data_IF_036557620766
#
_entry.id   IF_036557620766
#
_cell.length_a   1.000
_cell.length_b   1.000
_cell.length_c   1.000
_cell.angle_alpha   90.00
_cell.angle_beta   90.00
_cell.angle_gamma   90.00
#
_symmetry.space_group_name_H-M   'P 1'
#
loop_
_entity.id
_entity.type
_entity.pdbx_description
1 polymer ?
#
# COMPACT_ATOMS: atom_id res chain seq x y z
N UNK A 1 -26.90 12.57 -43.24
CA UNK A 1 -25.95 13.04 -42.81
C UNK A 1 -26.53 13.00 -40.99
N UNK A 2 -25.66 12.28 -40.25
CA UNK A 2 -25.44 11.98 -39.05
C UNK A 2 -26.60 12.25 -37.82
N UNK A 3 -27.05 11.76 -37.62
CA UNK A 3 -26.62 10.47 -36.32
C UNK A 3 -26.02 11.45 -34.91
N UNK A 4 -26.75 11.52 -33.80
CA UNK A 4 -25.86 11.22 -32.38
C UNK A 4 -25.77 13.13 -32.12
N UNK A 5 -26.61 12.95 -30.40
CA UNK A 5 -26.03 14.00 -29.33
C UNK A 5 -27.16 13.68 -28.71
N UNK A 6 -27.82 12.67 -28.12
CA UNK A 6 -28.22 12.66 -26.90
C UNK A 6 -27.09 12.46 -25.93
N UNK A 7 -26.65 13.52 -25.17
CA UNK A 7 -25.83 13.62 -24.25
C UNK A 7 -26.60 13.34 -22.67
N UNK A 8 -26.34 12.41 -22.03
CA UNK A 8 -27.21 11.81 -20.81
C UNK A 8 -26.14 12.50 -19.84
N UNK A 9 -26.93 13.40 -19.10
CA UNK A 9 -26.13 13.70 -17.57
C UNK A 9 -26.40 12.29 -16.98
N UNK A 10 -25.17 11.73 -16.76
CA UNK A 10 -24.66 10.76 -16.03
C UNK A 10 -24.69 11.24 -14.65
N UNK A 11 -25.93 11.09 -13.53
CA UNK A 11 -26.29 11.60 -12.65
C UNK A 11 -24.78 11.31 -11.76
N UNK A 12 -23.77 12.00 -11.03
CA UNK A 12 -22.54 11.69 -10.37
C UNK A 12 -23.47 11.20 -9.23
N UNK A 13 -23.34 9.99 -8.91
CA UNK A 13 -24.14 8.78 -8.18
C UNK A 13 -22.92 8.62 -6.97
N UNK A 14 -23.64 9.68 -5.82
CA UNK A 14 -23.14 9.70 -4.50
C UNK A 14 -21.69 8.87 -4.69
N UNK A 15 -20.76 9.41 -4.28
CA UNK A 15 -19.24 9.38 -3.66
C UNK A 15 -19.93 8.76 -2.12
N UNK A 16 -19.53 7.94 -1.74
CA UNK A 16 -20.28 7.38 -0.35
C UNK A 16 -18.92 7.76 0.17
N UNK A 17 -19.80 8.84 1.61
CA UNK A 17 -18.44 8.81 2.60
C UNK A 17 -17.41 7.37 3.23
N UNK A 18 -16.52 7.80 2.72
CA UNK A 18 -15.41 6.64 3.25
C UNK A 18 -15.39 6.46 4.31
N UNK A 19 -15.69 5.83 5.12
CA UNK A 19 -15.34 5.48 7.04
C UNK A 19 -14.31 5.77 6.83
N UNK A 20 -13.92 6.27 7.99
CA UNK A 20 -12.19 6.25 8.44
C UNK A 20 -11.89 5.01 8.43
N UNK A 21 -11.01 4.73 8.00
CA UNK A 21 -10.07 3.61 7.35
C UNK A 21 -9.55 3.13 9.26
N UNK A 22 -10.15 2.06 10.29
CA UNK A 22 -9.52 1.43 11.19
C UNK A 22 -7.75 1.00 10.67
N UNK A 23 -6.81 1.01 11.99
CA UNK A 23 -5.60 0.56 11.21
C UNK A 23 -5.96 -0.81 11.20
N UNK A 24 -5.52 -1.61 9.97
CA UNK A 24 -5.56 -2.75 10.24
C UNK A 24 -6.47 -3.49 8.64
N UNK A 25 -7.51 -2.57 8.51
CA UNK A 25 -8.30 -2.57 7.05
C UNK A 25 -8.15 -1.93 6.01
N UNK A 26 -6.82 -1.32 6.28
CA UNK A 26 -6.89 -0.27 5.20
C UNK A 26 -5.77 -0.99 3.83
N UNK A 27 -5.94 -0.62 2.44
CA UNK A 27 -5.09 -0.81 1.42
C UNK A 27 -3.74 -1.46 1.48
N UNK A 28 -3.54 0.19 2.33
CA UNK A 28 -1.58 -0.49 3.07
C UNK A 28 -1.92 -1.25 3.75
N UNK A 29 -2.54 -1.52 4.82
CA UNK A 29 -2.32 -2.50 5.53
C UNK A 29 -2.50 -3.79 5.10
N UNK A 30 -2.98 -4.05 4.06
CA UNK A 30 -3.09 -5.26 3.48
C UNK A 30 -1.45 -5.39 2.77
N UNK A 31 -1.17 -4.46 1.96
CA UNK A 31 -0.05 -4.24 1.07
C UNK A 31 1.18 -4.67 1.65
N UNK A 32 1.24 -4.29 3.00
CA UNK A 32 2.42 -4.00 2.82
C UNK A 32 2.27 -5.09 4.68
N UNK A 33 1.61 -6.17 4.53
CA UNK A 33 1.90 -7.67 5.33
C UNK A 33 3.32 -7.83 4.88
N UNK A 34 3.90 -8.75 5.95
CA UNK A 34 5.10 -9.71 6.11
C UNK A 34 4.08 -10.90 6.65
N UNK A 35 5.27 -11.69 5.80
CA UNK A 35 5.29 -13.26 6.72
C UNK A 35 6.60 -13.58 6.56
N UNK A 36 6.43 -13.96 8.63
CA UNK A 36 7.76 -14.74 9.02
C UNK A 36 7.89 -16.14 8.60
N UNK A 37 8.76 -16.51 7.47
CA UNK A 37 9.09 -17.19 7.26
C UNK A 37 10.07 -18.77 8.02
N UNK A 38 11.46 -17.99 8.20
CA UNK A 38 12.50 -18.44 9.21
C UNK A 38 12.91 -17.16 10.47
N UNK A 39 13.82 -17.51 11.54
CA UNK A 39 14.31 -16.06 11.82
C UNK A 39 15.11 -15.43 11.14
N UNK A 40 14.50 -14.01 11.14
CA UNK A 40 15.02 -12.55 10.90
C UNK A 40 15.01 -13.23 8.86
N UNK A 41 14.23 -13.75 8.46
CA UNK A 41 13.12 -13.74 6.88
C UNK A 41 11.87 -13.64 7.07
N UNK A 42 11.72 -12.53 6.19
CA UNK A 42 10.51 -12.16 5.69
C UNK A 42 9.80 -12.62 4.69
N UNK A 43 8.79 -12.58 4.21
CA UNK A 43 8.20 -12.70 2.70
C UNK A 43 7.04 -11.82 2.57
N UNK A 44 6.94 -11.13 1.67
CA UNK A 44 5.99 -10.28 1.00
C UNK A 44 5.34 -10.00 0.00
N UNK A 45 4.61 -9.46 -0.12
CA UNK A 45 3.62 -9.66 -2.03
C UNK A 45 3.82 -8.12 -1.95
N UNK A 46 4.73 -7.95 -3.21
CA UNK A 46 4.88 -6.85 -3.39
C UNK A 46 3.43 -6.20 -4.83
N UNK A 47 2.65 -5.52 -4.21
CA UNK A 47 1.48 -4.99 -4.72
C UNK A 47 2.24 -4.26 -5.95
N UNK A 48 1.66 -4.44 -7.12
CA UNK A 48 1.63 -3.42 -8.37
C UNK A 48 0.54 -2.41 -8.18
N UNK A 49 -0.15 -1.98 -6.87
CA UNK A 49 -0.76 -0.60 -7.12
C UNK A 49 0.36 0.79 -6.60
N UNK A 50 1.57 -0.09 -5.70
CA UNK A 50 2.44 0.84 -5.40
C UNK A 50 3.51 1.16 -6.07
N UNK A 51 3.25 0.71 -8.02
CA UNK A 51 4.60 1.32 -8.54
C UNK A 51 4.10 2.40 -9.39
N UNK A 52 5.67 3.04 -9.73
CA UNK A 52 5.37 5.00 -9.90
C UNK A 52 6.14 4.43 -11.47
N UNK A 53 5.02 4.45 -12.65
CA UNK A 53 5.77 4.25 -13.87
C UNK A 53 6.74 3.09 -13.90
N UNK A 54 7.71 2.59 -13.82
CA UNK A 54 8.43 1.58 -14.09
C UNK A 54 9.22 1.06 -12.43
N UNK A 55 8.88 1.50 -11.32
CA UNK A 55 9.76 1.35 -10.19
C UNK A 55 8.79 1.43 -8.96
N UNK A 56 8.75 0.27 -7.90
CA UNK A 56 7.92 0.38 -6.98
C UNK A 56 8.26 1.61 -6.22
N UNK A 57 7.18 1.81 -5.41
CA UNK A 57 7.45 2.87 -4.33
C UNK A 57 8.72 3.05 -3.40
N UNK A 58 9.45 3.65 -3.13
CA UNK A 58 10.06 3.16 -2.20
C UNK A 58 9.71 3.70 -0.76
N UNK A 59 8.85 4.50 -0.61
CA UNK A 59 8.73 4.62 0.99
C UNK A 59 7.32 3.72 1.15
N UNK A 60 6.92 2.63 0.01
CA UNK A 60 6.19 1.42 0.25
C UNK A 60 7.18 -0.04 0.82
N UNK A 61 8.29 0.00 -0.14
CA UNK A 61 9.55 -0.81 0.31
C UNK A 61 10.10 -0.47 1.49
N UNK A 62 10.55 0.62 2.09
CA UNK A 62 10.98 1.16 3.09
C UNK A 62 9.85 0.68 4.56
N UNK A 63 8.25 0.73 4.32
CA UNK A 63 7.07 0.15 5.07
C UNK A 63 6.97 -1.27 5.06
N UNK A 64 7.42 -2.05 4.34
CA UNK A 64 7.70 -3.24 4.50
C UNK A 64 8.57 -3.92 5.46
N UNK A 65 9.49 -2.97 5.28
CA UNK A 65 10.85 -3.42 5.85
C UNK A 65 10.70 -2.99 7.35
N UNK A 66 10.05 -1.99 7.79
CA UNK A 66 9.11 -1.13 9.08
C UNK A 66 8.77 -2.22 9.83
N UNK A 67 7.50 -3.16 8.79
CA UNK A 67 6.86 -4.03 9.43
C UNK A 67 7.64 -5.37 10.11
N UNK A 68 8.48 -5.50 9.31
CA UNK A 68 9.79 -6.59 9.12
C UNK A 68 10.43 -6.44 10.58
N UNK A 69 11.09 -5.12 10.87
CA UNK A 69 11.49 -4.88 11.90
C UNK A 69 11.00 -4.98 13.23
N UNK A 70 9.91 -3.95 12.88
CA UNK A 70 9.02 -4.20 14.32
C UNK A 70 8.38 -5.22 14.65
N UNK A 71 8.30 -6.45 13.45
CA UNK A 71 8.35 -7.81 14.86
C UNK A 71 9.43 -8.80 15.16
N UNK A 72 10.68 -8.13 14.43
CA UNK A 72 11.85 -8.89 14.57
C UNK A 72 12.60 -8.19 15.77
N UNK A 73 12.48 -6.94 16.29
CA UNK A 73 12.82 -6.19 17.33
C UNK A 73 12.72 -6.38 18.54
N UNK A 74 14.03 -6.33 19.65
CA UNK A 74 13.31 -6.47 21.15
C UNK A 74 12.27 -5.76 21.33
N UNK A 75 12.05 -3.96 20.24
CA UNK A 75 11.50 -2.72 20.69
C UNK A 75 10.68 -2.45 19.10
N UNK A 76 9.47 -2.53 19.10
CA UNK A 76 8.53 -2.34 17.68
C UNK A 76 8.47 -1.33 16.66
N UNK A 77 8.76 -0.16 17.72
CA UNK A 77 9.15 0.81 16.92
C UNK A 77 10.72 1.92 17.03
N UNK A 78 11.31 1.31 15.57
CA UNK A 78 12.83 2.20 16.00
C UNK A 78 12.41 3.47 15.48
N UNK A 79 13.80 3.84 16.13
CA UNK A 79 13.77 5.40 15.91
C UNK A 79 14.11 5.85 15.13
N UNK A 80 15.03 5.40 14.49
CA UNK A 80 15.33 5.57 12.56
C UNK A 80 16.24 4.96 12.18
N UNK A 81 15.09 5.02 10.53
CA UNK A 81 15.62 4.00 9.40
C UNK A 81 16.35 4.70 8.76
N UNK A 82 17.24 4.00 7.67
CA UNK A 82 17.98 4.42 6.37
C UNK A 82 17.34 3.35 5.67
N UNK A 83 17.37 3.18 4.28
CA UNK A 83 17.83 2.34 2.88
C UNK A 83 18.78 3.03 2.36
N UNK A 84 19.21 2.08 1.37
CA UNK A 84 19.57 2.34 -0.10
C UNK A 84 19.40 1.54 -1.22
N UNK A 85 18.58 2.27 -2.16
CA UNK A 85 18.29 1.14 -3.32
C UNK A 85 19.57 1.14 -4.33
N UNK A 86 19.66 0.00 -4.97
CA UNK A 86 20.66 -0.38 -5.58
C UNK A 86 20.44 0.04 -7.08
#
# INVERSE_FOLDING_TARGET
>A
MHAMAQAATEAVTGAARTAPATIGDSEFDRDTAVTLREEGVYDAELSAGWTIIHAVNGGYLLALLGRALGEALPHPDPFSVSAHYL
#
